data_IF_752138809970
#
_entry.id   IF_752138809970
#
_cell.length_a   1.000
_cell.length_b   1.000
_cell.length_c   1.000
_cell.angle_alpha   90.00
_cell.angle_beta   90.00
_cell.angle_gamma   90.00
#
_symmetry.space_group_name_H-M   'P 1'
#
loop_
_entity.id
_entity.type
_entity.pdbx_description
1 polymer ?
#
# COMPACT_ATOMS: atom_id res chain seq x y z
N UNK A 1 -71.48 37.27 -43.00
CA UNK A 1 -71.38 37.96 -41.86
C UNK A 1 -71.56 36.50 -41.04
N UNK A 2 -70.02 36.40 -40.31
CA UNK A 2 -69.42 35.32 -39.36
C UNK A 2 -68.25 36.08 -38.60
N UNK A 3 -68.62 37.12 -37.29
CA UNK A 3 -67.41 37.32 -36.61
C UNK A 3 -66.54 35.93 -36.38
N UNK A 4 -65.39 35.92 -35.78
CA UNK A 4 -64.90 35.32 -34.98
C UNK A 4 -64.86 35.56 -33.43
N UNK A 5 -65.10 34.46 -32.64
CA UNK A 5 -65.37 34.97 -31.27
C UNK A 5 -63.74 34.61 -30.89
N UNK A 6 -63.25 35.68 -30.19
CA UNK A 6 -61.47 35.92 -29.21
C UNK A 6 -62.14 35.01 -28.69
N UNK A 7 -60.85 33.82 -27.93
CA UNK A 7 -60.77 32.84 -26.43
C UNK A 7 -59.79 33.91 -25.72
N UNK A 8 -59.80 34.16 -24.86
CA UNK A 8 -59.34 34.95 -23.57
C UNK A 8 -58.63 33.25 -22.96
N UNK A 9 -57.05 33.33 -23.05
CA UNK A 9 -56.18 32.39 -22.36
C UNK A 9 -55.71 33.07 -21.07
N UNK A 10 -55.73 32.88 -20.29
CA UNK A 10 -55.57 33.18 -19.12
C UNK A 10 -54.61 31.81 -18.35
N UNK A 11 -52.70 32.90 -18.65
CA UNK A 11 -51.90 32.65 -18.38
C UNK A 11 -51.92 32.15 -16.58
N UNK A 12 -51.89 31.38 -15.64
CA UNK A 12 -51.58 31.57 -14.41
C UNK A 12 -50.36 31.07 -14.41
N UNK A 13 -49.41 32.21 -13.81
CA UNK A 13 -47.66 31.52 -13.59
C UNK A 13 -48.16 31.12 -11.83
N UNK A 14 -47.53 30.12 -11.77
CA UNK A 14 -47.27 29.58 -10.45
C UNK A 14 -45.92 29.94 -10.31
N UNK A 15 -45.35 30.70 -9.53
CA UNK A 15 -44.86 31.29 -8.50
C UNK A 15 -44.56 29.95 -7.52
N UNK A 16 -43.49 28.91 -7.54
CA UNK A 16 -42.98 28.05 -6.20
C UNK A 16 -42.40 29.02 -5.56
N UNK A 17 -42.62 29.60 -4.35
CA UNK A 17 -41.77 29.93 -3.38
C UNK A 17 -41.23 28.72 -2.65
N UNK A 18 -39.42 28.14 -3.28
CA UNK A 18 -38.76 27.24 -2.50
C UNK A 18 -38.39 27.94 -1.30
N UNK A 19 -38.81 27.60 0.22
CA UNK A 19 -38.60 28.06 1.66
C UNK A 19 -37.02 26.92 1.20
N UNK A 20 -35.82 27.86 1.09
CA UNK A 20 -34.87 27.40 1.82
C UNK A 20 -34.41 27.42 3.06
N UNK A 21 -35.03 26.05 3.82
CA UNK A 21 -34.74 25.87 4.97
C UNK A 21 -33.49 26.13 5.41
N UNK A 22 -32.71 27.13 6.42
CA UNK A 22 -31.07 27.35 6.96
C UNK A 22 -30.77 25.79 7.35
N UNK A 23 -29.85 25.45 6.49
CA UNK A 23 -28.97 24.12 7.46
C UNK A 23 -28.57 24.39 8.84
N UNK A 24 -29.60 23.83 9.65
CA UNK A 24 -29.33 24.17 11.02
C UNK A 24 -27.57 23.57 10.94
N UNK A 25 -26.85 24.44 11.08
CA UNK A 25 -25.13 24.16 11.73
C UNK A 25 -25.38 23.70 13.01
N UNK A 26 -25.46 22.34 13.28
CA UNK A 26 -25.62 21.72 14.68
C UNK A 26 -23.69 22.28 15.15
N UNK A 27 -23.75 23.24 16.13
CA UNK A 27 -22.62 23.63 16.74
C UNK A 27 -22.69 22.52 18.12
N UNK A 28 -21.87 21.53 17.76
CA UNK A 28 -21.56 20.36 18.37
C UNK A 28 -20.60 20.70 19.10
N UNK A 29 -20.96 21.00 20.46
CA UNK A 29 -20.06 21.51 22.14
C UNK A 29 -18.21 20.35 21.31
N UNK A 30 -18.00 21.44 20.83
CA UNK A 30 -16.31 20.21 20.43
C UNK A 30 -15.97 20.52 21.83
N UNK A 31 -16.54 19.42 22.69
CA UNK A 31 -15.04 19.06 24.08
C UNK A 31 -13.58 19.20 23.49
N UNK A 32 -13.25 19.93 24.53
CA UNK A 32 -11.29 20.26 24.03
C UNK A 32 -11.38 19.04 24.59
N UNK A 33 -11.02 17.67 23.54
CA UNK A 33 -10.45 16.48 23.95
C UNK A 33 -8.90 16.80 24.13
N UNK A 34 -8.69 16.72 25.39
CA UNK A 34 -6.96 16.81 26.16
C UNK A 34 -6.79 15.71 25.70
N UNK A 35 -5.43 15.50 24.81
CA UNK A 35 -4.92 14.56 24.39
C UNK A 35 -3.66 14.53 25.20
N UNK A 36 -3.03 13.57 26.13
CA UNK A 36 -1.56 13.73 26.77
C UNK A 36 -0.34 13.50 25.66
N UNK A 37 0.38 14.73 25.94
CA UNK A 37 1.56 14.72 24.44
C UNK A 37 2.51 13.05 24.00
N UNK A 38 2.61 12.48 25.40
CA UNK A 38 3.21 11.57 25.09
C UNK A 38 2.83 10.17 24.73
N UNK A 39 1.60 9.49 24.82
CA UNK A 39 0.84 8.71 23.52
C UNK A 39 0.56 9.51 22.74
N UNK A 40 0.03 10.29 22.47
CA UNK A 40 0.19 11.10 20.42
C UNK A 40 0.81 10.88 20.18
N UNK A 41 2.09 11.38 20.68
CA UNK A 41 3.83 11.41 19.84
C UNK A 41 4.48 10.08 20.01
N UNK A 42 4.08 9.56 20.88
CA UNK A 42 4.67 7.58 20.37
C UNK A 42 3.77 7.02 18.90
N UNK A 43 2.32 7.23 18.97
CA UNK A 43 1.72 6.77 17.73
C UNK A 43 1.74 7.48 16.65
N UNK A 44 1.81 8.91 16.76
CA UNK A 44 2.94 9.95 15.80
C UNK A 44 4.15 8.88 15.07
N UNK A 45 4.88 8.70 15.69
CA UNK A 45 6.18 7.71 15.15
C UNK A 45 6.12 6.54 15.16
N UNK A 46 4.65 6.20 15.19
CA UNK A 46 4.47 4.35 15.19
C UNK A 46 4.21 4.62 13.17
N UNK A 47 3.13 5.76 13.16
CA UNK A 47 2.38 6.38 11.86
C UNK A 47 3.55 6.71 10.78
N UNK A 48 4.68 7.26 11.21
CA UNK A 48 5.84 7.95 10.17
C UNK A 48 6.19 6.78 10.03
N UNK A 49 6.26 5.64 10.88
CA UNK A 49 7.12 4.27 10.33
C UNK A 49 6.45 3.44 9.64
N UNK A 50 5.03 3.62 9.69
CA UNK A 50 3.92 2.80 8.76
C UNK A 50 4.02 2.60 7.69
N UNK A 51 3.74 4.27 7.48
CA UNK A 51 3.62 5.22 6.66
C UNK A 51 5.35 5.08 5.44
N UNK A 52 6.15 5.24 6.07
CA UNK A 52 7.30 4.70 5.25
C UNK A 52 7.88 3.72 5.01
N UNK A 53 7.15 2.35 5.69
CA UNK A 53 7.08 1.11 5.18
C UNK A 53 6.16 1.06 4.09
N UNK A 54 5.13 0.99 4.44
CA UNK A 54 4.02 1.24 3.06
C UNK A 54 4.42 2.06 1.83
N UNK A 55 5.82 2.45 2.09
CA UNK A 55 6.27 2.90 0.81
C UNK A 55 5.85 4.92 -0.09
N UNK A 56 5.29 5.48 1.08
CA UNK A 56 4.17 6.97 1.15
C UNK A 56 4.89 7.65 2.82
N UNK A 57 5.81 8.01 2.99
CA UNK A 57 6.21 8.44 4.04
C UNK A 57 5.52 10.05 3.87
N UNK A 58 5.48 10.69 5.17
CA UNK A 58 5.20 11.83 5.00
C UNK A 58 6.40 12.38 4.89
N UNK A 59 5.87 13.74 3.84
CA UNK A 59 6.61 14.91 3.10
C UNK A 59 7.67 15.36 4.40
N UNK A 60 9.37 15.66 3.99
CA UNK A 60 9.98 16.24 4.87
C UNK A 60 9.92 17.34 5.63
N UNK A 61 9.07 18.03 5.16
CA UNK A 61 8.63 19.35 5.97
C UNK A 61 7.75 19.16 7.37
N UNK A 62 6.86 18.00 7.54
CA UNK A 62 5.81 17.35 8.17
C UNK A 62 6.93 16.96 8.84
N UNK A 63 7.86 15.99 8.59
CA UNK A 63 8.81 15.07 9.82
C UNK A 63 9.16 16.29 10.25
N UNK A 64 9.82 16.74 9.87
CA UNK A 64 10.56 18.21 10.76
C UNK A 64 10.03 19.31 11.81
N UNK A 65 8.88 19.21 11.22
CA UNK A 65 7.29 20.10 12.16
C UNK A 65 7.46 19.52 12.97
N UNK A 66 6.86 18.20 12.59
CA UNK A 66 6.28 17.16 13.93
C UNK A 66 7.76 16.93 14.91
N UNK A 67 9.23 17.13 14.96
CA UNK A 67 10.18 16.80 15.96
C UNK A 67 10.28 18.30 16.36
N UNK A 68 9.65 19.38 16.15
CA UNK A 68 9.69 20.32 16.50
C UNK A 68 8.53 20.62 17.53
N UNK A 69 7.40 20.24 16.90
CA UNK A 69 6.33 20.06 18.00
C UNK A 69 6.34 19.55 19.21
N UNK A 70 6.90 17.68 18.84
CA UNK A 70 7.02 16.64 20.02
C UNK A 70 8.46 17.59 21.32
N UNK A 71 8.93 18.69 20.77
CA UNK A 71 10.11 19.35 21.51
C UNK A 71 9.69 20.31 22.04
N UNK A 72 8.27 20.79 22.04
CA UNK A 72 7.47 22.15 22.43
C UNK A 72 7.58 22.06 24.21
N UNK A 73 7.80 22.95 25.09
CA UNK A 73 7.69 22.76 26.28
C UNK A 73 6.23 22.46 27.16
N UNK A 74 5.78 23.26 26.39
CA UNK A 74 3.59 23.16 25.80
C UNK A 74 3.34 22.02 25.65
N UNK A 75 3.03 21.14 26.60
CA UNK A 75 2.45 19.65 25.99
C UNK A 75 0.99 20.08 24.79
N UNK A 76 0.75 20.97 25.78
CA UNK A 76 -1.09 21.37 25.05
C UNK A 76 -0.70 21.98 23.64
N UNK A 77 -0.03 23.08 23.77
CA UNK A 77 0.56 23.49 22.39
C UNK A 77 1.02 22.27 21.32
N UNK A 78 2.15 21.66 22.19
CA UNK A 78 2.80 20.32 21.05
C UNK A 78 1.35 19.29 20.81
N UNK A 79 0.81 19.07 21.51
CA UNK A 79 -0.33 17.78 20.80
C UNK A 79 -1.63 18.78 20.05
N UNK A 80 -1.45 20.04 19.95
CA UNK A 80 -2.59 20.90 19.14
C UNK A 80 -1.70 21.01 17.88
N UNK A 81 -0.34 21.17 17.77
CA UNK A 81 0.41 21.32 16.45
C UNK A 81 0.46 19.91 15.89
N UNK A 82 0.91 19.12 16.85
CA UNK A 82 1.10 17.69 15.73
C UNK A 82 -0.34 17.41 15.31
N UNK A 83 -1.50 17.57 16.06
CA UNK A 83 -2.48 17.03 15.49
C UNK A 83 -2.56 18.29 14.10
N UNK A 84 -2.12 19.24 13.99
CA UNK A 84 -2.28 20.20 12.82
C UNK A 84 -1.90 19.70 11.31
N UNK A 85 -0.32 19.18 11.64
CA UNK A 85 0.35 18.55 10.97
C UNK A 85 0.01 17.56 10.09
N UNK A 86 -1.10 16.78 10.94
CA UNK A 86 -1.83 15.34 10.57
C UNK A 86 -2.80 15.34 10.56
N UNK A 87 -3.61 16.76 10.53
CA UNK A 87 -4.82 16.87 9.81
C UNK A 87 -4.86 17.15 8.27
N UNK A 88 -3.67 17.83 7.85
CA UNK A 88 -3.49 17.27 6.34
C UNK A 88 -3.94 16.47 5.45
N UNK A 89 -3.44 15.40 6.13
CA UNK A 89 -3.44 13.81 5.56
C UNK A 89 -4.53 13.47 5.97
N UNK A 90 -5.71 13.65 6.74
CA UNK A 90 -6.95 13.31 7.20
C UNK A 90 -7.78 13.24 5.73
N UNK A 91 -8.77 12.09 5.18
CA UNK A 91 -9.40 11.43 4.36
C UNK A 91 -10.97 11.92 4.92
N UNK A 92 -11.04 11.22 6.40
CA UNK A 92 -11.84 11.42 6.85
C UNK A 92 -11.60 11.70 8.69
N UNK A 93 -12.77 12.14 9.23
CA UNK A 93 -12.37 12.37 10.45
C UNK A 93 -13.99 11.76 11.39
N UNK A 94 -13.22 10.61 12.34
CA UNK A 94 -14.22 9.67 12.39
C UNK A 94 -14.73 10.27 14.21
N UNK A 95 -15.68 10.54 14.59
CA UNK A 95 -16.36 11.22 15.45
C UNK A 95 -16.58 9.59 16.74
N UNK A 96 -16.32 9.14 18.12
CA UNK A 96 -17.23 8.09 18.42
C UNK A 96 -17.99 8.96 19.52
N UNK A 97 -19.18 9.21 19.56
CA UNK A 97 -19.46 9.79 20.58
C UNK A 97 -19.32 8.93 22.26
N UNK A 98 -20.15 9.52 23.21
CA UNK A 98 -20.32 8.97 24.87
C UNK A 98 -20.99 7.36 24.77
N UNK A 99 -21.82 7.62 23.82
CA UNK A 99 -22.85 6.59 23.02
C UNK A 99 -21.94 5.75 22.57
N UNK A 100 -21.11 5.29 22.32
CA UNK A 100 -20.47 4.53 20.82
C UNK A 100 -20.90 4.61 19.44
N UNK A 101 -21.76 5.66 19.30
CA UNK A 101 -22.23 5.78 18.14
C UNK A 101 -20.96 6.63 17.20
N UNK A 102 -20.76 6.28 16.03
CA UNK A 102 -20.28 6.89 14.90
C UNK A 102 -20.67 7.98 13.91
N UNK A 103 -19.85 9.01 14.23
CA UNK A 103 -20.40 10.30 12.63
C UNK A 103 -18.74 10.13 12.31
N UNK A 104 -19.40 10.48 10.87
CA UNK A 104 -17.93 10.56 9.95
C UNK A 104 -17.85 12.19 8.85
N UNK A 105 -16.82 13.11 9.15
CA UNK A 105 -17.09 13.92 8.27
C UNK A 105 -15.97 13.87 7.26
N UNK A 106 -15.75 14.34 6.34
CA UNK A 106 -14.49 14.52 4.97
C UNK A 106 -13.53 15.22 5.69
N UNK A 107 -12.42 14.84 6.02
CA UNK A 107 -11.21 15.46 6.28
C UNK A 107 -10.56 16.47 4.86
N UNK A 108 -9.16 17.27 5.43
CA UNK A 108 -8.29 18.33 4.40
C UNK A 108 -7.98 17.53 3.48
N UNK A 109 -7.94 16.46 3.40
CA UNK A 109 -6.88 15.67 2.53
C UNK A 109 -7.67 15.42 0.87
N UNK A 110 -6.65 15.90 -0.16
CA UNK A 110 -7.11 15.61 -1.51
C UNK A 110 -7.25 14.24 -1.70
N UNK A 111 -8.90 13.79 -2.03
CA UNK A 111 -9.03 12.66 -2.71
C UNK A 111 -8.18 12.25 -4.17
N UNK A 112 -6.99 11.76 -3.52
CA UNK A 112 -6.18 11.68 -5.66
C UNK A 112 -5.44 10.73 -5.38
N UNK A 113 -5.81 10.06 -6.18
CA UNK A 113 -5.41 8.03 -6.52
C UNK A 113 -4.74 8.08 -7.84
N UNK A 114 -3.95 6.69 -8.01
CA UNK A 114 -3.12 6.55 -9.07
C UNK A 114 -3.96 5.07 -9.77
N UNK A 115 -4.29 5.16 -11.22
CA UNK A 115 -4.70 3.76 -11.35
C UNK A 115 -3.81 2.73 -11.58
N UNK A 116 -4.05 1.61 -10.97
CA UNK A 116 -3.22 0.49 -11.06
C UNK A 116 -2.23 0.45 -9.44
N UNK A 117 -2.58 1.56 -8.43
CA UNK A 117 -1.81 1.75 -7.44
C UNK A 117 -2.65 2.10 -6.29
N UNK A 118 -2.20 2.30 -5.57
CA UNK A 118 -2.50 2.52 -3.83
C UNK A 118 -1.54 3.70 -2.98
N UNK A 119 -2.90 4.30 -2.51
CA UNK A 119 -2.93 5.70 -1.71
C UNK A 119 -3.20 5.43 -0.32
N UNK A 120 -2.63 5.85 0.50
CA UNK A 120 -2.82 5.72 2.00
C UNK A 120 -3.10 6.91 2.40
N UNK A 121 -3.99 7.53 3.20
CA UNK A 121 -4.39 8.50 3.67
C UNK A 121 -4.63 8.14 5.58
N UNK A 122 -4.74 8.89 6.15
CA UNK A 122 -5.20 8.83 7.73
C UNK A 122 -6.38 9.19 7.96
N UNK A 123 -7.21 8.23 8.47
CA UNK A 123 -8.69 9.06 9.27
C UNK A 123 -7.80 9.12 11.05
N UNK A 124 -8.81 10.48 10.88
CA UNK A 124 -8.70 11.01 12.32
C UNK A 124 -9.73 10.49 13.53
N UNK A 125 -9.32 10.08 14.70
CA UNK A 125 -10.65 9.06 15.71
C UNK A 125 -10.67 9.64 16.36
N UNK A 126 -11.93 10.90 17.07
CA UNK A 126 -12.10 11.61 17.78
C UNK A 126 -12.70 10.44 18.71
N UNK A 127 -12.44 10.16 20.10
CA UNK A 127 -12.86 8.69 20.63
C UNK A 127 -13.37 9.09 22.30
N UNK A 128 -14.42 9.88 21.92
CA UNK A 128 -15.30 10.20 23.25
C UNK A 128 -15.91 9.01 24.42
N UNK A 129 -15.46 7.90 23.68
CA UNK A 129 -16.21 6.65 24.47
C UNK A 129 -14.90 5.55 25.25
N UNK A 130 -13.77 6.00 25.09
CA UNK A 130 -12.80 5.33 25.63
C UNK A 130 -12.90 3.93 24.71
N UNK A 131 -13.16 3.96 23.48
CA UNK A 131 -13.72 2.47 22.73
C UNK A 131 -12.31 1.84 22.42
N UNK A 132 -12.10 0.44 22.64
CA UNK A 132 -10.43 -0.64 22.46
C UNK A 132 -11.88 -1.49 21.43
N UNK A 133 -12.70 -1.39 20.72
CA UNK A 133 -12.35 -2.50 19.81
C UNK A 133 -11.36 -2.07 18.31
N UNK A 134 -11.43 -3.04 17.68
CA UNK A 134 -10.94 -2.72 15.81
C UNK A 134 -11.83 -1.82 15.02
N UNK A 135 -11.06 -1.12 14.70
CA UNK A 135 -11.83 0.02 13.39
C UNK A 135 -12.20 -1.12 12.04
N UNK A 136 -13.36 -1.03 11.67
CA UNK A 136 -13.49 -1.60 10.55
C UNK A 136 -14.02 -0.60 9.00
N UNK A 137 -13.56 -1.01 8.08
CA UNK A 137 -13.83 -0.13 6.99
C UNK A 137 -14.71 -0.46 5.70
N UNK A 138 -16.16 -0.31 4.94
CA UNK A 138 -16.76 -0.74 4.74
C UNK A 138 -17.17 0.40 3.81
N UNK A 139 -17.50 -0.49 2.14
CA UNK A 139 -18.13 -0.32 1.12
C UNK A 139 -18.22 -0.61 0.21
N UNK A 140 -19.41 -0.73 -0.56
CA UNK A 140 -20.10 -0.99 -1.65
C UNK A 140 -19.22 -0.91 -3.07
N UNK A 141 -18.07 -0.05 -2.95
CA UNK A 141 -17.57 0.46 -4.02
C UNK A 141 -16.04 -0.47 -3.90
N UNK A 142 -16.07 -1.13 -2.43
CA UNK A 142 -14.28 -1.80 -2.52
C UNK A 142 -15.22 -3.58 -3.07
N UNK A 143 -14.36 -4.00 -3.48
CA UNK A 143 -13.60 -5.30 -3.96
C UNK A 143 -12.49 -5.87 -4.38
N UNK A 144 -12.01 -7.28 -3.47
CA UNK A 144 -10.87 -7.68 -3.70
C UNK A 144 -10.91 -8.43 -5.53
N UNK A 145 -10.10 -8.07 -6.51
CA UNK A 145 -9.61 -8.51 -7.91
C UNK A 145 -8.81 -10.20 -7.66
N UNK A 146 -7.96 -10.36 -6.68
CA UNK A 146 -7.31 -11.59 -6.38
C UNK A 146 -7.90 -12.41 -5.21
N UNK A 147 -7.64 -13.35 -5.16
CA UNK A 147 -7.47 -14.46 -3.98
C UNK A 147 -6.62 -13.99 -3.24
N UNK A 148 -7.08 -13.54 -1.67
CA UNK A 148 -5.78 -13.24 -0.97
C UNK A 148 -4.90 -13.75 -0.88
N UNK A 149 -3.85 -13.93 -0.88
CA UNK A 149 -2.34 -14.59 -0.84
C UNK A 149 -1.91 -13.59 -0.92
N UNK A 150 -0.56 -13.49 -0.14
CA UNK A 150 0.18 -12.46 -0.32
C UNK A 150 2.06 -13.84 -1.46
N UNK A 151 1.53 -14.38 -1.83
CA UNK A 151 2.31 -15.55 -2.47
C UNK A 151 1.96 -14.75 -3.64
N UNK A 152 2.08 -15.92 -4.58
CA UNK A 152 1.45 -16.19 -6.06
C UNK A 152 0.28 -15.59 -6.25
N UNK A 153 -0.08 -14.58 -6.97
CA UNK A 153 -1.80 -14.14 -6.55
C UNK A 153 -2.27 -15.21 -7.42
N UNK A 154 -4.01 -15.44 -7.69
CA UNK A 154 -4.72 -16.42 -8.04
C UNK A 154 -6.00 -14.84 -8.94
N UNK A 155 -6.01 -14.71 -10.03
CA UNK A 155 -7.06 -13.85 -10.49
C UNK A 155 -8.52 -14.16 -9.97
N UNK A 156 -9.27 -13.63 -9.55
CA UNK A 156 -10.65 -14.09 -9.05
C UNK A 156 -11.40 -14.63 -10.66
N UNK A 157 -11.58 -15.91 -10.96
CA UNK A 157 -12.56 -16.35 -11.50
C UNK A 157 -13.58 -15.84 -11.98
N UNK A 158 -14.04 -15.87 -11.05
CA UNK A 158 -15.84 -14.81 -12.00
C UNK A 158 -15.95 -13.56 -10.91
N UNK A 159 -16.21 -12.69 -12.55
CA UNK A 159 -16.30 -11.10 -12.26
C UNK A 159 -17.47 -11.12 -12.39
N UNK A 160 -18.52 -10.30 -11.69
CA UNK A 160 -19.34 -9.99 -11.60
C UNK A 160 -19.78 -8.39 -12.48
N UNK A 161 -20.75 -8.35 -12.99
CA UNK A 161 -21.16 -6.62 -13.70
C UNK A 161 -20.89 -5.90 -12.44
N UNK A 162 -21.25 -6.09 -11.44
CA UNK A 162 -20.99 -4.80 -10.48
C UNK A 162 -20.11 -4.97 -9.76
N UNK A 163 -19.16 -5.80 -10.11
CA UNK A 163 -17.28 -5.90 -9.36
C UNK A 163 -16.81 -5.53 -10.70
N UNK A 164 -17.30 -5.49 -12.23
CA UNK A 164 -16.81 -4.11 -12.62
C UNK A 164 -16.35 -2.69 -12.89
N UNK A 165 -17.77 -2.58 -12.65
CA UNK A 165 -18.87 -1.54 -12.69
C UNK A 165 -18.77 -0.49 -11.69
N UNK A 166 -18.95 -1.35 -10.16
CA UNK A 166 -19.19 -0.60 -9.03
C UNK A 166 -17.90 -0.69 -7.83
N UNK A 167 -17.24 -1.91 -8.15
CA UNK A 167 -16.32 -2.18 -7.24
C UNK A 167 -14.97 -1.81 -7.91
N UNK A 168 -14.76 -0.64 -8.11
CA UNK A 168 -13.70 -0.19 -8.65
C UNK A 168 -12.21 0.28 -7.90
N UNK A 169 -12.76 0.36 -6.50
CA UNK A 169 -11.12 0.27 -5.53
C UNK A 169 -11.14 -0.80 -4.80
N UNK A 170 -10.32 -1.32 -3.67
CA UNK A 170 -9.99 -1.57 -2.66
C UNK A 170 -9.50 -1.34 -1.89
N UNK A 171 -10.64 -0.75 -0.51
CA UNK A 171 -10.31 0.17 0.69
C UNK A 171 -10.50 -0.68 1.95
N UNK A 172 -9.28 -0.48 2.64
CA UNK A 172 -9.13 -1.24 4.01
C UNK A 172 -8.43 -0.53 4.64
N UNK A 173 -8.24 -0.60 6.51
CA UNK A 173 -7.31 -0.53 7.17
C UNK A 173 -6.02 -1.16 7.45
N UNK A 174 -5.08 -0.34 7.46
CA UNK A 174 -3.81 -0.94 7.75
C UNK A 174 -3.86 -1.07 9.63
N UNK A 175 -4.02 -2.17 9.45
CA UNK A 175 -3.77 -2.96 11.00
C UNK A 175 -2.73 -3.94 11.57
N UNK A 176 -1.61 -3.56 10.81
CA UNK A 176 -0.35 -4.72 11.22
C UNK A 176 0.94 -3.88 12.06
N UNK A 177 1.83 -3.99 12.56
CA UNK A 177 2.91 -3.55 13.05
C UNK A 177 3.49 -2.78 12.22
N UNK A 178 3.75 -1.84 12.39
CA UNK A 178 3.69 -1.05 14.27
C UNK A 178 2.98 -0.19 14.48
N UNK A 179 1.44 -0.50 13.53
CA UNK A 179 0.00 -0.40 14.23
C UNK A 179 -0.52 -1.11 14.65
N UNK A 180 -1.63 -0.98 15.46
CA UNK A 180 -2.71 -1.64 16.29
C UNK A 180 -3.51 -2.37 15.29
N UNK A 181 -4.24 -3.34 15.64
CA UNK A 181 -5.41 -3.89 15.06
C UNK A 181 -6.91 -3.30 16.11
N UNK A 182 -6.22 -2.56 17.08
CA UNK A 182 -7.64 -1.98 17.55
C UNK A 182 -7.09 -0.61 18.42
N UNK A 183 -8.19 -0.32 18.65
CA UNK A 183 -8.14 1.56 18.73
C UNK A 183 -7.40 1.33 20.29
N UNK A 184 -6.56 2.35 20.56
CA UNK A 184 -6.37 2.66 22.05
C UNK A 184 -7.25 2.86 23.07
N UNK A 185 -7.69 3.76 22.38
CA UNK A 185 -9.07 4.51 23.76
C UNK A 185 -8.15 5.70 24.11
N UNK A 186 -7.31 5.97 23.15
CA UNK A 186 -6.94 7.74 23.33
C UNK A 186 -8.04 8.32 22.85
N UNK A 187 -8.35 9.84 23.35
CA UNK A 187 -9.48 10.61 22.99
C UNK A 187 -9.46 11.45 21.49
N UNK A 188 -7.83 11.18 21.52
CA UNK A 188 -8.03 11.59 19.30
C UNK A 188 -6.54 10.40 19.23
N UNK A 189 -6.50 9.87 18.03
CA UNK A 189 -5.72 8.62 17.62
C UNK A 189 -5.67 8.47 15.97
N UNK A 190 -4.96 8.20 15.49
CA UNK A 190 -4.93 8.20 13.13
C UNK A 190 -4.74 6.68 13.50
N UNK A 191 -5.43 6.25 12.37
CA UNK A 191 -5.48 5.50 11.74
C UNK A 191 -5.18 5.16 9.85
N UNK A 192 -4.34 4.76 9.67
CA UNK A 192 -4.05 4.22 8.10
C UNK A 192 -5.21 3.72 6.94
N UNK A 193 -6.07 4.23 6.21
CA UNK A 193 -6.69 3.93 5.39
C UNK A 193 -5.79 3.34 4.20
N UNK A 194 -5.82 2.75 3.09
CA UNK A 194 -5.38 2.12 2.00
C UNK A 194 -6.51 2.18 0.98
N UNK A 195 -6.20 2.88 -0.37
CA UNK A 195 -7.17 3.03 -1.10
C UNK A 195 -6.40 2.38 -2.53
N UNK A 196 -7.12 1.47 -2.86
CA UNK A 196 -6.34 0.82 -4.48
C UNK A 196 -7.20 1.20 -4.99
N UNK A 197 -6.82 1.73 -6.59
CA UNK A 197 -7.92 2.10 -7.40
C UNK A 197 -7.44 1.41 -9.09
N UNK A 198 -8.59 0.59 -9.50
CA UNK A 198 -7.89 -0.13 -10.90
C UNK A 198 -8.56 0.79 -12.04
N UNK A 199 -8.87 1.98 -11.51
CA UNK A 199 -9.33 2.81 -12.95
C UNK A 199 -8.96 4.19 -12.79
N UNK A 200 -8.72 5.27 -13.49
CA UNK A 200 -8.34 6.38 -13.73
C UNK A 200 -9.45 6.99 -13.98
N UNK A 201 -9.29 8.29 -13.56
CA UNK A 201 -10.63 9.34 -13.68
C UNK A 201 -11.66 9.73 -12.61
N UNK A 202 -12.08 10.53 -12.66
CA UNK A 202 -13.08 10.78 -11.56
C UNK A 202 -14.34 9.50 -10.97
N UNK A 203 -13.83 9.09 -10.00
CA UNK A 203 -14.72 8.17 -9.27
C UNK A 203 -15.29 8.28 -7.67
N UNK A 204 -16.41 8.51 -7.31
CA UNK A 204 -17.33 8.12 -6.06
C UNK A 204 -17.15 6.88 -5.07
N UNK A 205 -17.09 6.91 -3.99
CA UNK A 205 -16.87 5.52 -3.04
C UNK A 205 -17.78 6.25 -1.56
N UNK A 206 -18.64 5.56 -1.33
CA UNK A 206 -19.32 5.50 -0.29
C UNK A 206 -18.40 5.00 0.66
N UNK A 207 -18.08 5.70 2.08
CA UNK A 207 -17.12 4.87 2.81
C UNK A 207 -17.49 4.95 4.16
N UNK A 208 -17.46 3.52 4.88
CA UNK A 208 -18.06 3.51 5.90
C UNK A 208 -17.89 3.09 7.20
N UNK A 209 -17.36 3.64 8.44
CA UNK A 209 -16.75 3.50 9.55
C UNK A 209 -17.55 2.49 10.31
N UNK A 210 -17.11 1.74 11.05
CA UNK A 210 -17.46 0.78 12.53
C UNK A 210 -16.81 0.53 13.50
N UNK A 211 -17.09 0.26 14.76
CA UNK A 211 -16.52 -0.07 16.15
C UNK A 211 -16.90 -1.02 16.55
N UNK A 212 -18.02 -1.65 15.77
CA UNK A 212 -18.01 -3.20 17.01
C UNK A 212 -19.75 -3.05 17.51
N UNK A 213 -19.78 -1.63 17.62
CA UNK A 213 -21.18 -1.58 18.75
C UNK A 213 -22.01 -0.27 17.88
N UNK A 214 -23.40 -0.45 18.29
CA UNK A 214 -24.30 0.59 17.65
C UNK A 214 -25.22 0.74 16.71
N UNK A 215 -26.63 0.50 17.31
CA UNK A 215 -27.59 0.70 15.98
C UNK A 215 -27.42 2.33 15.55
N UNK A 216 -27.49 2.72 14.32
CA UNK A 216 -27.20 3.78 13.36
C UNK A 216 -28.49 4.24 14.08
N UNK A 217 -28.80 5.33 14.97
CA UNK A 217 -30.29 5.92 15.30
C UNK A 217 -30.29 7.49 14.05
N UNK A 218 -31.50 8.28 13.56
CA UNK A 218 -31.06 9.02 13.06
C UNK A 218 -30.42 10.45 13.40
N UNK A 219 -29.90 11.12 12.41
CA UNK A 219 -28.63 11.73 12.58
C UNK A 219 -27.41 11.55 12.95
N UNK A 220 -26.67 10.55 12.75
CA UNK A 220 -25.82 9.79 13.02
C UNK A 220 -25.39 8.75 11.77
N UNK A 221 -24.53 9.80 11.01
CA UNK A 221 -24.00 8.97 9.61
C UNK A 221 -22.25 8.46 9.59
N UNK A 222 -22.35 7.19 9.68
CA UNK A 222 -21.39 6.19 9.85
C UNK A 222 -20.35 6.36 8.22
N UNK A 223 -20.86 6.97 7.27
CA UNK A 223 -20.24 7.37 6.37
C UNK A 223 -20.22 8.58 5.19
N UNK A 224 -19.67 8.45 4.35
CA UNK A 224 -19.05 9.68 3.55
C UNK A 224 -18.97 9.32 2.34
N UNK A 225 -19.69 10.32 1.42
CA UNK A 225 -19.67 9.89 -0.31
C UNK A 225 -18.24 11.17 -0.48
N UNK A 226 -16.91 10.62 -1.42
CA UNK A 226 -15.77 11.24 -1.55
C UNK A 226 -15.78 11.15 -2.69
N UNK A 227 -15.76 11.86 -3.67
CA UNK A 227 -15.20 12.09 -4.74
C UNK A 227 -13.63 11.77 -4.97
N UNK A 228 -13.26 10.74 -5.37
CA UNK A 228 -11.65 10.75 -6.00
C UNK A 228 -11.13 10.99 -7.56
N UNK A 229 -10.14 11.69 -7.54
CA UNK A 229 -9.59 11.99 -8.90
C UNK A 229 -8.20 10.80 -8.82
N UNK A 230 -8.60 9.54 -9.73
CA UNK A 230 -7.87 8.59 -10.08
C UNK A 230 -6.63 8.94 -11.18
N UNK A 231 -5.51 9.54 -11.35
CA UNK A 231 -4.69 9.74 -12.08
C UNK A 231 -4.45 8.46 -13.38
N UNK A 232 -4.19 8.97 -14.56
CA UNK A 232 -3.91 7.77 -15.28
C UNK A 232 -2.45 6.98 -15.12
N UNK A 233 -2.07 5.92 -15.24
CA UNK A 233 -0.67 5.36 -15.47
C UNK A 233 -0.65 5.08 -16.75
N UNK A 234 0.59 5.71 -17.25
CA UNK A 234 1.61 5.12 -18.48
C UNK A 234 2.34 3.60 -18.38
N UNK A 235 2.21 2.82 -19.47
CA UNK A 235 3.26 1.76 -19.66
C UNK A 235 4.53 2.04 -20.00
N UNK A 236 5.41 2.38 -19.06
CA UNK A 236 7.01 2.40 -19.16
C UNK A 236 7.64 0.85 -19.35
N UNK A 237 8.28 1.16 -20.38
CA UNK A 237 8.76 -0.20 -20.82
C UNK A 237 10.17 -0.13 -20.43
N UNK A 238 10.85 -0.94 -19.70
CA UNK A 238 12.56 -1.33 -19.50
C UNK A 238 13.34 -1.88 -20.36
N UNK A 239 14.35 -1.66 -20.92
CA UNK A 239 15.36 -1.78 -21.65
C UNK A 239 16.42 -2.51 -20.49
N UNK A 240 16.79 -3.13 -20.18
CA UNK A 240 18.41 -3.84 -19.36
C UNK A 240 18.50 -4.38 -19.92
N UNK A 241 20.39 -4.03 -19.95
CA UNK A 241 21.14 -4.66 -20.44
C UNK A 241 22.79 -5.03 -19.67
N UNK A 242 23.02 -6.23 -19.42
CA UNK A 242 24.47 -6.28 -18.45
C UNK A 242 25.56 -5.60 -19.21
N UNK A 243 26.76 -5.80 -18.53
CA UNK A 243 28.33 -4.96 -18.91
C UNK A 243 28.60 -5.51 -20.24
N UNK A 244 27.88 -6.32 -21.30
CA UNK A 244 28.09 -6.74 -22.48
C UNK A 244 27.05 -6.39 -23.26
N UNK A 245 25.97 -5.94 -23.03
CA UNK A 245 24.50 -5.78 -23.59
C UNK A 245 23.74 -6.60 -23.80
N UNK A 246 23.93 -7.49 -23.15
CA UNK A 246 23.43 -9.19 -23.46
C UNK A 246 21.52 -8.43 -22.26
N UNK A 247 20.33 -8.71 -22.94
CA UNK A 247 19.48 -8.45 -22.08
C UNK A 247 19.42 -9.07 -20.69
N UNK A 248 18.72 -8.66 -19.77
CA UNK A 248 19.63 -9.12 -17.95
C UNK A 248 18.26 -8.46 -17.30
N UNK A 249 18.25 -8.97 -16.28
CA UNK A 249 17.20 -8.34 -15.50
C UNK A 249 17.78 -7.92 -14.21
N UNK A 250 17.27 -6.61 -13.24
CA UNK A 250 17.72 -5.29 -12.46
C UNK A 250 16.79 -5.22 -11.50
N UNK A 251 16.43 -4.84 -10.28
CA UNK A 251 15.87 -4.76 -8.99
C UNK A 251 15.76 -2.56 -9.79
N UNK A 252 14.85 -2.41 -9.99
CA UNK A 252 14.44 -1.11 -9.74
C UNK A 252 13.90 -0.18 -8.28
N UNK A 253 14.36 0.86 -8.04
CA UNK A 253 13.33 1.73 -6.68
C UNK A 253 13.29 2.87 -7.52
N UNK A 254 11.91 2.93 -7.64
CA UNK A 254 11.32 4.11 -7.95
C UNK A 254 10.25 4.82 -7.12
N UNK A 255 10.85 6.23 -7.52
CA UNK A 255 10.50 7.09 -6.25
C UNK A 255 9.68 8.54 -6.80
N UNK A 256 8.73 8.94 -6.55
CA UNK A 256 8.56 10.32 -7.00
C UNK A 256 8.86 11.64 -5.99
N UNK A 257 8.51 12.80 -6.65
CA UNK A 257 8.76 14.31 -5.85
C UNK A 257 8.87 13.84 -4.39
N UNK A 258 7.34 13.24 -3.98
CA UNK A 258 7.59 12.92 -2.28
C UNK A 258 7.63 11.82 -2.09
N UNK A 259 8.87 11.36 -2.40
CA UNK A 259 9.65 9.79 -2.04
C UNK A 259 7.83 8.94 -1.98
N UNK A 260 7.27 9.11 -2.66
CA UNK A 260 6.74 7.81 -2.79
C UNK A 260 7.19 6.49 -3.50
N UNK A 261 6.96 5.59 -3.17
CA UNK A 261 7.82 4.11 -4.09
C UNK A 261 6.79 3.69 -5.16
N UNK A 262 6.90 3.75 -5.98
CA UNK A 262 5.88 2.67 -7.06
C UNK A 262 6.90 1.27 -7.84
N UNK A 263 5.64 0.43 -7.99
CA UNK A 263 4.63 0.85 -7.32
C UNK A 263 4.41 0.59 -5.92
N UNK A 264 3.31 0.95 -5.51
CA UNK A 264 3.35 0.96 -4.01
C UNK A 264 3.24 -0.18 -3.17
N UNK A 265 4.16 -0.20 -2.14
CA UNK A 265 4.16 -1.31 -1.30
C UNK A 265 3.19 -2.11 -0.74
N UNK A 266 2.56 -1.26 -0.34
CA UNK A 266 1.01 -1.66 0.06
C UNK A 266 0.56 -2.42 -0.84
N UNK A 267 0.24 -3.54 -0.54
CA UNK A 267 -0.66 -5.05 -1.37
C UNK A 267 -0.30 -4.73 -2.74
N UNK A 268 1.44 -5.34 -2.57
CA UNK A 268 1.82 -5.63 -3.95
C UNK A 268 1.87 -7.19 -3.83
N UNK A 269 1.64 -8.06 -4.95
CA UNK A 269 1.41 -9.18 -5.28
C UNK A 269 2.72 -9.44 -6.23
N UNK A 270 3.16 -10.77 -5.98
CA UNK A 270 4.02 -11.79 -6.50
C UNK A 270 4.26 -11.20 -8.39
N UNK A 271 5.41 -11.09 -8.73
CA UNK A 271 6.51 -10.94 -8.62
C UNK A 271 7.36 -10.09 -7.81
N UNK A 272 6.35 -8.80 -7.30
CA UNK A 272 6.79 -8.00 -6.63
C UNK A 272 6.24 -8.25 -5.37
N UNK A 273 7.44 -8.58 -4.43
CA UNK A 273 7.62 -8.46 -2.70
C UNK A 273 7.04 -7.18 -1.83
N UNK A 274 6.41 -7.35 -1.24
CA UNK A 274 5.55 -6.07 -0.43
C UNK A 274 6.63 -5.47 1.05
N UNK A 275 7.58 -6.74 1.29
CA UNK A 275 8.94 -6.26 2.42
C UNK A 275 10.06 -5.49 2.02
N UNK A 276 9.70 -5.30 0.69
CA UNK A 276 11.17 -4.50 0.18
C UNK A 276 10.80 -3.59 -0.52
N UNK A 277 11.46 -2.09 -1.05
CA UNK A 277 11.16 -1.05 -1.97
C UNK A 277 11.32 -1.48 -3.17
N UNK A 278 12.20 -2.04 -3.75
CA UNK A 278 12.48 -2.08 -5.22
C UNK A 278 11.36 -3.36 -5.82
N UNK A 279 11.72 -3.34 -6.99
CA UNK A 279 11.07 -4.59 -7.99
C UNK A 279 11.64 -4.93 -8.96
N UNK A 280 12.07 -6.25 -9.29
CA UNK A 280 12.89 -6.69 -10.31
C UNK A 280 12.36 -6.63 -12.15
N UNK A 281 12.90 -6.35 -12.87
CA UNK A 281 12.21 -6.33 -14.06
C UNK A 281 13.39 -6.73 -14.94
N UNK A 282 12.87 -7.87 -16.30
CA UNK A 282 13.88 -8.06 -17.41
C UNK A 282 13.95 -7.14 -18.25
N UNK A 283 14.95 -7.41 -19.59
CA UNK A 283 14.72 -6.51 -20.44
C UNK A 283 13.52 -6.86 -20.90
N UNK A 284 12.82 -5.42 -21.38
CA UNK A 284 11.65 -5.74 -22.07
C UNK A 284 9.94 -5.76 -21.23
N UNK A 285 10.02 -6.03 -19.99
CA UNK A 285 9.50 -5.76 -18.75
C UNK A 285 8.66 -4.89 -19.05
N UNK A 286 6.95 -4.33 -18.60
CA UNK A 286 6.63 -2.93 -18.21
C UNK A 286 6.88 -2.74 -16.49
N UNK A 287 6.85 -1.40 -16.68
CA UNK A 287 6.22 -0.78 -15.01
C UNK A 287 5.07 0.30 -15.20
N UNK A 288 3.74 0.40 -14.54
CA UNK A 288 2.78 1.25 -15.01
C UNK A 288 3.24 2.66 -14.17
N UNK A 289 3.23 3.90 -14.42
CA UNK A 289 3.49 5.18 -13.51
C UNK A 289 2.87 6.49 -13.99
N UNK A 290 2.18 7.04 -13.46
CA UNK A 290 1.50 8.16 -13.67
C UNK A 290 2.75 9.26 -14.19
N UNK A 291 1.92 10.28 -14.44
CA UNK A 291 2.46 11.51 -14.68
C UNK A 291 3.17 12.34 -13.53
N UNK A 292 4.46 12.38 -13.89
CA UNK A 292 5.18 13.27 -12.88
C UNK A 292 6.62 12.73 -13.61
N UNK A 293 7.50 13.56 -12.11
CA UNK A 293 8.89 13.24 -11.88
C UNK A 293 9.37 12.45 -11.49
N UNK A 294 10.25 11.52 -11.77
CA UNK A 294 10.39 9.97 -10.69
C UNK A 294 11.85 10.28 -10.71
N UNK A 295 12.49 9.88 -9.76
CA UNK A 295 13.56 9.27 -9.17
C UNK A 295 13.71 7.62 -9.80
N UNK A 296 14.54 7.21 -10.24
CA UNK A 296 14.92 5.63 -10.63
C UNK A 296 16.42 5.30 -10.04
N UNK A 297 16.60 4.32 -8.84
CA UNK A 297 17.63 3.55 -9.24
C UNK A 297 17.32 2.41 -9.66
N UNK A 298 18.43 1.76 -10.18
CA UNK A 298 18.44 0.70 -10.44
C UNK A 298 19.64 -0.02 -10.33
N UNK A 299 19.43 -1.11 -9.43
CA UNK A 299 20.78 -2.10 -9.28
C UNK A 299 20.98 -3.32 -9.65
N UNK A 300 21.95 -4.28 -9.48
CA UNK A 300 21.72 -5.41 -9.78
C UNK A 300 22.40 -6.71 -8.86
N UNK A 301 22.25 -6.62 -7.42
CA UNK A 301 23.27 -6.89 -6.52
C UNK A 301 24.56 -6.42 -6.43
N UNK A 302 25.74 -6.70 -5.46
CA UNK A 302 26.60 -5.95 -5.11
C UNK A 302 27.78 -5.80 -6.25
N UNK A 303 27.41 -6.97 -7.19
CA UNK A 303 28.85 -6.74 -8.27
C UNK A 303 29.09 -5.66 -9.36
N UNK A 304 27.45 -4.68 -9.02
CA UNK A 304 27.85 -3.80 -10.17
C UNK A 304 26.84 -2.79 -9.48
N UNK A 305 27.64 -1.41 -10.07
CA UNK A 305 27.57 -0.13 -9.73
C UNK A 305 26.21 0.35 -10.23
N UNK A 306 25.07 0.75 -9.03
CA UNK A 306 23.66 1.63 -9.24
C UNK A 306 23.88 2.61 -9.99
N UNK A 307 22.98 2.80 -10.83
CA UNK A 307 22.64 3.81 -11.55
C UNK A 307 21.43 4.28 -10.64
N UNK A 308 21.18 6.32 -10.81
CA UNK A 308 20.25 6.84 -10.17
C UNK A 308 19.83 7.77 -11.61
N UNK A 309 18.80 7.81 -12.04
CA UNK A 309 18.28 8.63 -13.31
C UNK A 309 16.87 9.34 -12.66
N UNK A 310 16.95 10.62 -12.99
CA UNK A 310 15.94 11.70 -12.62
C UNK A 310 15.12 11.76 -14.00
N UNK A 311 13.67 11.51 -14.08
CA UNK A 311 13.06 10.88 -15.54
C UNK A 311 11.35 11.65 -15.45
N UNK A 312 11.62 12.25 -16.51
CA UNK A 312 9.84 12.96 -16.55
C UNK A 312 9.33 11.96 -17.27
N UNK A 313 8.04 11.89 -16.80
CA UNK A 313 6.83 10.68 -17.35
C UNK A 313 5.71 11.44 -18.07
N UNK A 314 5.17 11.91 -19.38
CA UNK A 314 3.87 12.43 -19.59
C UNK A 314 3.80 12.00 -20.46
N UNK A 315 3.85 10.17 -20.55
CA UNK A 315 2.97 9.58 -21.85
C UNK A 315 4.00 8.19 -21.65
N UNK A 316 3.53 7.07 -22.47
CA UNK A 316 3.58 5.54 -22.63
C UNK A 316 5.57 6.06 -23.53
N UNK A 317 6.42 5.66 -22.43
CA UNK A 317 7.96 5.48 -23.23
C UNK A 317 8.17 4.31 -22.73
N UNK A 318 10.11 4.11 -23.47
CA UNK A 318 11.10 3.25 -22.73
C UNK A 318 12.06 3.86 -22.13
N UNK A 319 12.87 3.66 -21.66
CA UNK A 319 13.98 3.48 -20.44
C UNK A 319 15.09 2.80 -20.37
N UNK A 320 16.13 2.92 -21.07
CA UNK A 320 17.26 1.89 -21.53
C UNK A 320 18.50 2.17 -20.23
N UNK A 321 18.41 1.00 -19.52
CA UNK A 321 19.42 0.83 -18.79
C UNK A 321 20.58 -0.42 -18.91
N UNK A 322 22.02 0.24 -18.86
CA UNK A 322 23.46 -0.56 -19.42
C UNK A 322 23.92 -0.86 -17.67
N UNK A 323 24.23 -1.98 -17.66
CA UNK A 323 24.33 -2.15 -16.11
C UNK A 323 26.00 -2.11 -16.02
N UNK A 324 26.60 -1.41 -15.17
CA UNK A 324 28.01 -1.73 -15.34
C UNK A 324 28.61 -1.98 -13.96
N UNK A 325 29.27 -3.16 -14.57
CA UNK A 325 30.24 -4.63 -13.47
C UNK A 325 31.00 -3.80 -12.82
N UNK A 326 31.61 -3.47 -12.06
CA UNK A 326 32.52 -3.00 -11.22
C UNK A 326 34.00 -4.64 -10.79
N UNK A 327 33.38 -5.19 -10.26
CA UNK A 327 34.16 -6.56 -9.94
C UNK A 327 33.15 -7.70 -10.46
N UNK A 328 34.33 -8.75 -11.19
CA UNK A 328 33.71 -10.34 -11.65
C UNK A 328 34.80 -11.12 -10.81
N UNK A 329 34.08 -11.16 -9.49
CA UNK A 329 34.29 -12.61 -8.67
C UNK A 329 34.88 -13.56 -9.47
N UNK A 330 33.80 -14.00 -10.35
CA UNK A 330 33.50 -15.80 -10.66
C UNK A 330 34.74 -15.76 -11.67
N UNK A 331 34.95 -14.87 -12.75
CA UNK A 331 36.42 -15.24 -13.29
C UNK A 331 37.64 -15.55 -12.65
N UNK A 332 37.63 -15.18 -11.35
CA UNK A 332 38.32 -15.36 -10.46
C UNK A 332 38.01 -16.90 -9.45
N UNK A 333 37.38 -17.68 -9.73
CA UNK A 333 36.19 -18.91 -9.15
C UNK A 333 35.79 -18.40 -7.64
N UNK A 334 35.13 -17.46 -7.82
CA UNK A 334 34.67 -17.20 -6.07
C UNK A 334 33.08 -16.90 -7.10
N UNK A 335 31.89 -17.83 -6.43
CA UNK A 335 30.72 -17.27 -6.60
C UNK A 335 30.04 -16.85 -5.27
N UNK A 336 29.08 -15.38 -6.40
CA UNK A 336 28.00 -15.01 -5.05
C UNK A 336 26.93 -16.06 -5.03
N UNK A 337 26.75 -16.37 -3.64
CA UNK A 337 25.50 -17.34 -3.28
C UNK A 337 24.81 -16.31 -1.86
N UNK A 338 23.45 -16.86 -2.23
CA UNK A 338 22.40 -16.61 -1.10
C UNK A 338 22.16 -18.07 -0.53
N UNK A 339 22.43 -18.52 0.94
CA UNK A 339 21.84 -19.74 1.45
C UNK A 339 21.01 -19.59 2.24
N UNK A 340 19.99 -18.51 2.05
CA UNK A 340 19.13 -18.36 3.54
C UNK A 340 18.01 -18.15 2.68
N UNK A 341 17.00 -18.56 0.97
CA UNK A 341 16.16 -17.32 1.20
C UNK A 341 15.06 -17.93 0.87
N UNK A 342 14.29 -17.22 1.33
CA UNK A 342 12.24 -17.74 2.14
C UNK A 342 11.62 -17.40 1.21
N UNK A 343 11.30 -17.96 0.24
CA UNK A 343 10.08 -17.91 -0.40
C UNK A 343 7.91 -18.28 -0.06
N UNK A 344 8.34 -18.87 0.75
CA UNK A 344 7.23 -18.78 1.68
C UNK A 344 7.61 -18.81 3.31
N UNK A 345 7.02 -19.20 3.95
CA UNK A 345 6.25 -19.32 5.55
C UNK A 345 6.77 -18.82 6.82
N UNK A 346 7.23 -17.43 6.17
CA UNK A 346 8.07 -16.12 6.98
C UNK A 346 6.47 -15.65 7.53
N UNK A 347 6.45 -14.61 8.33
CA UNK A 347 5.41 -13.80 9.28
C UNK A 347 5.51 -12.30 8.05
N UNK A 348 5.92 -12.50 7.01
CA UNK A 348 5.63 -11.44 6.22
C UNK A 348 4.44 -11.84 5.32
N UNK A 349 3.83 -13.16 5.24
CA UNK A 349 3.02 -13.79 4.52
C UNK A 349 1.75 -13.82 5.33
N UNK A 350 0.52 -13.56 4.55
CA UNK A 350 -0.67 -13.46 5.58
C UNK A 350 -0.46 -14.56 5.69
N UNK A 351 -0.69 -15.98 5.22
CA UNK A 351 -0.73 -17.60 5.02
C UNK A 351 0.47 -17.86 5.58
N UNK A 352 0.91 -18.02 6.34
CA UNK A 352 2.02 -18.62 6.63
C UNK A 352 2.25 -20.28 5.99
N UNK A 353 1.44 -20.99 5.66
CA UNK A 353 1.26 -22.23 5.32
C UNK A 353 1.64 -21.92 3.37
N UNK A 354 1.50 -21.14 3.00
CA UNK A 354 1.75 -20.76 1.25
C UNK A 354 3.11 -20.10 0.93
N UNK A 355 3.22 -19.42 -0.42
CA UNK A 355 4.33 -18.51 -0.43
C UNK A 355 4.44 -18.50 -1.87
N UNK A 356 5.32 -17.94 -2.47
CA UNK A 356 5.25 -17.91 -3.90
C UNK A 356 6.08 -19.07 -4.99
N UNK A 357 5.56 -18.57 -6.27
CA UNK A 357 5.99 -19.73 -6.81
C UNK A 357 7.35 -19.54 -7.12
N UNK A 358 8.03 -20.43 -7.70
CA UNK A 358 9.81 -20.53 -8.46
C UNK A 358 9.72 -19.29 -9.17
N UNK A 359 8.87 -19.15 -10.52
CA UNK A 359 8.54 -18.14 -11.47
C UNK A 359 8.51 -16.67 -10.84
N UNK A 360 7.90 -16.41 -10.09
CA UNK A 360 7.76 -15.21 -9.13
C UNK A 360 9.37 -15.06 -8.24
N UNK A 361 9.93 -16.07 -7.94
CA UNK A 361 11.20 -15.84 -6.90
C UNK A 361 12.45 -15.81 -8.02
N UNK A 362 12.58 -16.43 -9.14
CA UNK A 362 13.33 -16.31 -9.91
C UNK A 362 13.99 -14.86 -10.14
N UNK A 363 13.13 -13.79 -10.78
CA UNK A 363 13.54 -12.51 -11.04
C UNK A 363 14.25 -11.80 -9.78
N UNK A 364 14.16 -12.06 -8.37
CA UNK A 364 15.01 -11.55 -7.04
C UNK A 364 16.17 -12.20 -7.45
N UNK A 365 16.71 -13.43 -7.79
CA UNK A 365 18.03 -14.12 -7.94
C UNK A 365 18.47 -13.80 -8.96
N UNK A 366 18.21 -13.39 -10.08
CA UNK A 366 18.33 -12.87 -11.34
C UNK A 366 18.41 -11.50 -11.32
N UNK A 367 18.04 -10.99 -11.18
CA UNK A 367 17.76 -9.31 -10.32
C UNK A 367 19.12 -8.78 -9.41
N UNK A 368 19.47 -9.96 -8.63
CA UNK A 368 20.97 -9.84 -7.62
C UNK A 368 21.96 -10.26 -8.08
N UNK A 369 21.80 -10.95 -9.42
CA UNK A 369 23.03 -11.52 -9.99
C UNK A 369 23.32 -12.64 -9.44
N UNK A 370 22.72 -13.58 -8.20
CA UNK A 370 23.30 -14.22 -7.68
C UNK A 370 23.93 -15.79 -8.30
N UNK A 371 25.03 -15.85 -8.24
CA UNK A 371 25.85 -17.44 -8.84
C UNK A 371 24.85 -18.36 -7.81
N UNK A 372 23.87 -18.64 -7.04
CA UNK A 372 23.55 -19.56 -6.66
C UNK A 372 23.10 -19.36 -4.92
N UNK A 373 21.59 -19.92 -5.15
CA UNK A 373 20.23 -19.59 -4.55
C UNK A 373 19.55 -20.84 -3.86
N UNK A 374 19.78 -20.84 -2.85
CA UNK A 374 19.33 -21.98 -2.02
C UNK A 374 17.92 -21.44 -1.21
N UNK A 375 16.77 -21.70 -2.03
CA UNK A 375 15.37 -21.78 -1.27
C UNK A 375 15.43 -22.48 -0.21
N UNK A 376 14.89 -21.90 1.22
CA UNK A 376 14.92 -22.99 2.08
C UNK A 376 13.17 -23.51 1.67
N UNK A 377 13.34 -24.87 2.35
CA UNK A 377 11.71 -25.71 2.67
C UNK A 377 12.02 -25.58 4.34
N UNK A 378 11.16 -24.96 4.97
CA UNK A 378 10.88 -24.62 6.08
C UNK A 378 9.70 -24.91 7.06
N UNK A 379 9.41 -24.79 8.18
CA UNK A 379 8.51 -24.89 9.13
C UNK A 379 6.79 -24.33 8.78
N UNK A 380 6.12 -23.83 8.98
CA UNK A 380 4.55 -23.99 8.25
C UNK A 380 4.63 -24.51 6.87
N UNK A 381 5.48 -23.86 6.16
CA UNK A 381 5.29 -24.01 4.85
C UNK A 381 6.34 -25.33 3.84
N UNK A 382 6.20 -26.04 5.01
CA UNK A 382 7.11 -27.41 4.47
C UNK A 382 6.25 -27.85 3.12
N UNK A 383 5.10 -28.27 3.49
CA UNK A 383 3.93 -29.04 2.40
C UNK A 383 3.84 -28.11 1.25
N UNK A 384 3.83 -26.95 1.51
CA UNK A 384 3.95 -26.22 0.37
C UNK A 384 5.27 -26.28 -0.45
N UNK A 385 6.42 -26.25 0.17
CA UNK A 385 7.64 -25.86 -0.94
C UNK A 385 8.46 -27.03 -1.27
N UNK A 386 8.23 -27.87 -0.28
CA UNK A 386 8.46 -29.43 -0.70
C UNK A 386 8.02 -29.89 -2.27
N UNK A 387 6.91 -29.41 -2.99
CA UNK A 387 6.86 -29.97 -3.96
C UNK A 387 7.82 -29.93 -4.97
N UNK A 388 8.23 -28.48 -4.86
CA UNK A 388 9.56 -28.03 -5.96
C UNK A 388 10.73 -28.53 -5.38
N UNK A 389 10.95 -29.71 -4.34
CA UNK A 389 12.45 -30.28 -4.03
C UNK A 389 12.30 -31.44 -5.18
N UNK A 390 13.33 -31.27 -5.49
CA UNK A 390 13.66 -32.72 -6.26
C UNK A 390 15.20 -33.16 -6.46
N UNK A 391 15.91 -32.94 -5.29
CA UNK A 391 17.35 -33.05 -5.35
C UNK A 391 18.39 -32.33 -6.25
N UNK A 392 17.94 -31.47 -7.18
CA UNK A 392 18.47 -30.83 -8.48
C UNK A 392 18.48 -29.91 -8.43
N UNK A 393 19.16 -28.77 -9.46
CA UNK A 393 18.89 -27.50 -9.84
C UNK A 393 17.44 -27.53 -10.26
N UNK A 394 17.16 -25.93 -9.91
CA UNK A 394 15.94 -26.05 -10.38
C UNK A 394 15.81 -25.44 -12.20
N UNK A 395 14.65 -25.89 -12.91
CA UNK A 395 14.64 -26.28 -14.42
C UNK A 395 15.42 -24.44 -14.54
N UNK A 396 14.78 -23.63 -13.77
CA UNK A 396 14.65 -21.71 -14.13
C UNK A 396 16.35 -21.75 -14.27
N UNK A 397 16.98 -22.61 -13.47
CA UNK A 397 18.55 -22.12 -13.58
C UNK A 397 18.98 -21.79 -14.87
N UNK A 398 19.85 -21.10 -14.65
CA UNK A 398 20.87 -20.73 -15.82
C UNK A 398 22.55 -21.27 -15.52
N UNK A 399 23.41 -21.91 -16.91
CA UNK A 399 24.81 -21.64 -16.55
C UNK A 399 25.42 -21.27 -15.02
N UNK A 400 25.12 -20.01 -15.30
CA UNK A 400 26.03 -19.27 -13.90
C UNK A 400 24.50 -18.63 -13.47
N UNK A 401 23.75 -19.38 -12.47
CA UNK A 401 23.01 -18.76 -11.93
C UNK A 401 22.33 -20.27 -11.24
N UNK A 402 22.21 -20.34 -10.24
CA UNK A 402 21.33 -21.95 -9.77
C UNK A 402 20.34 -21.30 -8.70
N UNK A 403 19.46 -21.98 -8.61
CA UNK A 403 18.05 -21.72 -8.10
C UNK A 403 18.31 -23.59 -7.61
N UNK A 404 18.00 -23.41 -6.10
CA UNK A 404 17.87 -25.09 -5.75
C UNK A 404 16.22 -25.03 -4.60
N UNK A 405 16.07 -25.93 -4.31
CA UNK A 405 14.92 -25.60 -2.92
C UNK A 405 15.82 -27.09 -2.15
N UNK A 406 16.39 -26.48 -0.91
CA UNK A 406 16.90 -26.98 -0.04
C UNK A 406 16.20 -27.09 1.58
N UNK A 407 16.45 -27.70 2.88
CA UNK A 407 16.20 -27.62 3.58
C UNK A 407 16.46 -26.78 5.10
N UNK A 408 15.51 -26.44 5.85
CA UNK A 408 15.95 -25.51 6.99
C UNK A 408 15.02 -26.06 8.18
N UNK A 409 16.17 -26.55 8.94
CA UNK A 409 15.26 -27.26 10.09
C UNK A 409 15.25 -25.83 11.54
N UNK A 410 14.58 -25.05 11.51
CA UNK A 410 14.43 -23.97 12.38
C UNK A 410 14.18 -24.19 13.60
N UNK A 411 15.11 -23.56 14.61
CA UNK A 411 14.98 -23.78 15.97
C UNK A 411 15.93 -24.64 16.82
N UNK A 412 17.25 -25.56 16.06
CA UNK A 412 17.73 -26.73 16.20
C UNK A 412 19.16 -26.30 16.98
N UNK A 413 19.44 -26.64 18.12
CA UNK A 413 18.71 -27.39 19.46
C UNK A 413 17.44 -26.67 19.80
N UNK A 414 17.07 -25.08 19.88
CA UNK A 414 16.26 -24.64 20.49
C UNK A 414 16.15 -23.25 19.59
N UNK A 415 14.81 -22.54 19.73
CA UNK A 415 14.73 -21.35 19.11
C UNK A 415 15.61 -20.32 19.17
N UNK A 416 15.90 -20.61 20.54
CA UNK A 416 17.81 -19.11 20.74
C UNK A 416 18.34 -19.95 20.47
N UNK A 417 18.74 -21.18 19.95
CA UNK A 417 20.43 -21.54 18.72
C UNK A 417 20.61 -21.87 18.20
N UNK A 418 19.69 -21.14 16.92
CA UNK A 418 19.60 -20.98 15.23
C UNK A 418 18.79 -21.57 14.78
N UNK A 419 19.46 -21.62 13.50
CA UNK A 419 18.69 -22.89 12.50
C UNK A 419 19.96 -23.42 11.97
N UNK A 420 20.07 -24.80 11.28
CA UNK A 420 20.24 -25.87 10.69
C UNK A 420 20.07 -25.62 9.21
N UNK A 421 20.64 -25.23 8.39
CA UNK A 421 20.67 -25.48 6.74
C UNK A 421 21.67 -26.77 6.47
N UNK A 422 20.55 -27.25 5.27
CA UNK A 422 21.33 -28.21 4.87
C UNK A 422 20.74 -28.30 3.38
N UNK A 423 21.97 -28.05 2.94
CA UNK A 423 22.30 -27.43 1.61
C UNK A 423 22.60 -28.38 0.56
N UNK A 424 22.31 -28.43 -1.20
CA UNK A 424 22.59 -29.54 -1.69
C UNK A 424 22.36 -30.89 -1.78
N UNK A 425 21.01 -31.11 -0.96
CA UNK A 425 19.99 -32.41 -0.70
C UNK A 425 19.87 -33.13 -2.64
N UNK A 426 20.20 -34.17 -1.99
CA UNK A 426 19.76 -35.27 -3.37
C UNK A 426 18.80 -35.58 -2.82
N UNK A 427 18.51 -35.62 -1.75
CA UNK A 427 17.21 -36.98 -1.68
C UNK A 427 16.51 -36.76 -0.26
#
# INVERSE_FOLDING_TARGET
>A
MHQPKSALTLLTVFTSLTLSLPAQQWEGSGANLTVPLQPLAQQVRRLESALRYLGQPLPAPDHLAINEAVALADESAAAARLQAILDRHVLADVRINPESRVSVEQGAAKPELVQGGTRLFLIKVRNEAAVTAPMTVQSPNSGRVYVPSRGSPEPKKELTDADVRQRWAEITIFDRPPMRQRLSGLAIEYVILQIYSRDAGQRSAVISFHVGQGSQDVGFRNDIEVLFTAAGAYPIRLRVQDEHGKPTTAGFLIRDEAERIYPNISKRLAPDFFFQPQVYRADGDTINLPSGTFTITVSRGPEYVPQTRRVEISGPQELSFRMERWVDPAGHDYYSGDHHVHSAGCSHYENPTEGVRPEDMWPQIDGEALNVASVLIWGPSYYHQKKHFDGKDHPLSKPDRLMRYDLEISGFPSSHAGHLVLLGLRD
#
